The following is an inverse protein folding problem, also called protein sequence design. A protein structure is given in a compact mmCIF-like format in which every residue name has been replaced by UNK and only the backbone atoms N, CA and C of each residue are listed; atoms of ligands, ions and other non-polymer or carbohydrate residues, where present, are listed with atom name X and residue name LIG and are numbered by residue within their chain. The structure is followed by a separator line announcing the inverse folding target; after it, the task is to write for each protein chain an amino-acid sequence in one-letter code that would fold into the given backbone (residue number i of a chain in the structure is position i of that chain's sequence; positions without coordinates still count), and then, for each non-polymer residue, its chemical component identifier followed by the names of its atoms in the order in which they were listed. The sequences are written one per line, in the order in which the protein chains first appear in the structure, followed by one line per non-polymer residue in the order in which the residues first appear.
data_IF_945572190386
#
_entry.id   IF_945572190386
#
_cell.length_a   1.000
_cell.length_b   1.000
_cell.length_c   1.000
_cell.angle_alpha   90.00
_cell.angle_beta   90.00
_cell.angle_gamma   90.00
#
_symmetry.space_group_name_H-M   'P 1'
#
loop_
_entity.id
_entity.type
_entity.pdbx_description
1 polymer ?
#
# COMPACT_ATOMS: atom_id res chain seq x y z
N UNK A 1 -6.79 -10.68 -1.97
CA UNK A 1 -7.54 -10.45 -3.41
C UNK A 1 -6.50 -10.90 -4.88
N UNK A 2 -5.23 -10.76 -4.86
CA UNK A 2 -4.52 -11.20 -6.09
C UNK A 2 -4.62 -13.03 -6.08
N UNK A 3 -3.81 -13.59 -4.88
CA UNK A 3 -3.17 -15.30 -5.15
C UNK A 3 -4.65 -15.53 -4.75
N UNK A 4 -5.22 -15.89 -4.01
CA UNK A 4 -6.56 -16.41 -3.75
C UNK A 4 -7.34 -16.61 -4.70
N UNK A 5 -7.66 -16.36 -5.90
CA UNK A 5 -8.56 -16.54 -7.18
C UNK A 5 -7.80 -17.41 -7.85
N UNK A 6 -6.24 -17.19 -7.94
CA UNK A 6 -5.50 -17.45 -8.90
C UNK A 6 -5.27 -19.44 -8.52
N UNK A 7 -5.18 -19.17 -7.04
CA UNK A 7 -5.20 -20.57 -6.95
C UNK A 7 -6.05 -21.73 -6.41
N UNK A 8 -7.41 -20.93 -6.56
CA UNK A 8 -8.54 -21.68 -6.51
C UNK A 8 -8.91 -22.32 -8.10
N UNK A 9 -8.15 -21.31 -8.65
CA UNK A 9 -8.39 -21.43 -10.66
C UNK A 9 -7.15 -22.67 -10.96
N UNK A 10 -6.38 -22.42 -10.45
CA UNK A 10 -5.18 -23.92 -10.39
C UNK A 10 -5.59 -25.13 -9.33
N UNK A 11 -6.70 -25.14 -8.76
CA UNK A 11 -7.02 -26.14 -7.76
C UNK A 11 -8.48 -26.64 -8.75
N UNK A 12 -8.43 -26.07 -9.86
CA UNK A 12 -10.03 -26.17 -10.67
C UNK A 12 -11.24 -26.03 -10.55
N UNK A 13 -11.16 -24.65 -9.51
CA UNK A 13 -12.08 -23.80 -9.11
C UNK A 13 -12.15 -22.54 -9.63
N UNK A 14 -13.42 -22.27 -10.49
CA UNK A 14 -13.42 -21.03 -11.22
C UNK A 14 -14.25 -21.03 -12.86
N UNK A 15 -14.00 -20.12 -13.80
CA UNK A 15 -14.84 -20.32 -14.89
C UNK A 15 -14.41 -21.43 -15.48
N UNK A 16 -15.28 -22.23 -15.74
CA UNK A 16 -15.65 -23.43 -16.70
C UNK A 16 -14.62 -23.33 -17.89
N UNK A 17 -14.78 -22.30 -18.52
CA UNK A 17 -14.27 -22.48 -20.00
C UNK A 17 -12.37 -22.08 -19.82
N UNK A 18 -12.28 -20.69 -18.95
CA UNK A 18 -11.07 -20.29 -18.92
C UNK A 18 -10.25 -21.35 -17.88
N UNK A 19 -10.60 -22.56 -17.23
CA UNK A 19 -9.91 -23.29 -16.86
C UNK A 19 -9.69 -24.56 -17.76
N UNK A 20 -10.84 -25.15 -18.98
CA UNK A 20 -10.70 -25.95 -19.63
C UNK A 20 -9.96 -24.94 -21.02
N UNK A 21 -9.29 -23.84 -21.13
CA UNK A 21 -8.62 -23.60 -22.00
C UNK A 21 -7.90 -23.73 -21.65
N UNK A 22 -6.95 -24.18 -20.43
CA UNK A 22 -5.69 -23.95 -20.11
C UNK A 22 -5.38 -25.39 -19.48
N UNK A 23 -5.83 -26.50 -19.69
CA UNK A 23 -6.02 -27.37 -19.76
C UNK A 23 -6.13 -28.09 -17.71
N UNK A 24 -6.95 -27.45 -17.68
CA UNK A 24 -7.44 -27.19 -16.12
C UNK A 24 -8.81 -28.19 -16.13
N UNK A 25 -8.33 -29.25 -15.06
CA UNK A 25 -9.83 -29.98 -14.65
C UNK A 25 -10.38 -28.96 -13.71
N UNK A 26 -12.23 -28.77 -14.66
CA UNK A 26 -13.27 -28.33 -13.42
C UNK A 26 -13.56 -29.22 -12.71
N UNK A 27 -12.92 -28.63 -11.35
CA UNK A 27 -13.92 -29.31 -10.06
C UNK A 27 -15.46 -28.63 -9.79
N UNK A 28 -15.06 -27.10 -9.80
CA UNK A 28 -16.55 -26.21 -9.90
C UNK A 28 -16.75 -25.44 -10.62
N UNK A 29 -17.49 -25.09 -11.14
CA UNK A 29 -17.57 -23.84 -12.53
C UNK A 29 -17.94 -22.60 -11.08
N UNK A 30 -16.99 -21.47 -11.43
CA UNK A 30 -17.78 -20.33 -10.32
C UNK A 30 -17.03 -19.28 -11.26
N UNK A 31 -17.60 -18.70 -12.08
CA UNK A 31 -17.44 -17.58 -12.81
C UNK A 31 -16.88 -16.24 -11.99
N UNK A 32 -17.31 -16.02 -10.64
CA UNK A 32 -16.95 -15.02 -10.02
C UNK A 32 -15.49 -15.48 -9.45
N UNK A 33 -15.03 -16.22 -9.32
CA UNK A 33 -13.35 -16.46 -8.97
C UNK A 33 -12.40 -15.46 -9.92
N UNK A 34 -11.99 -14.73 -9.03
CA UNK A 34 -10.83 -13.51 -10.02
C UNK A 34 -11.29 -12.30 -10.58
N UNK A 35 -12.90 -11.95 -10.04
CA UNK A 35 -13.38 -10.88 -10.96
C UNK A 35 -13.81 -10.17 -9.26
N UNK A 36 -14.38 -9.10 -10.11
CA UNK A 36 -15.17 -7.96 -9.24
C UNK A 36 -13.52 -7.48 -7.62
N UNK A 37 -12.40 -7.39 -8.62
CA UNK A 37 -11.24 -7.07 -7.80
C UNK A 37 -11.94 -5.22 -7.78
N UNK A 38 -11.62 -5.17 -7.05
CA UNK A 38 -11.82 -3.29 -6.28
C UNK A 38 -10.37 -2.96 -5.67
N UNK A 39 -10.55 -1.81 -5.93
CA UNK A 39 -8.93 -1.22 -5.59
C UNK A 39 -9.49 0.27 -4.94
N UNK A 40 -8.55 0.92 -4.24
CA UNK A 40 -8.77 2.31 -4.45
C UNK A 40 -7.19 3.29 -5.14
N UNK A 41 -7.47 3.48 -6.22
CA UNK A 41 -6.54 3.64 -7.00
C UNK A 41 -6.12 5.74 -6.48
N UNK A 42 -4.83 5.58 -6.26
CA UNK A 42 -3.91 6.91 -5.38
C UNK A 42 -3.12 7.25 -6.31
N UNK A 43 -3.21 8.89 -6.37
CA UNK A 43 -2.20 9.76 -6.78
C UNK A 43 -1.62 10.77 -6.00
N UNK A 44 -0.25 10.87 -6.18
CA UNK A 44 0.69 11.21 -5.48
C UNK A 44 1.33 12.45 -6.17
N UNK A 45 1.22 13.63 -5.05
CA UNK A 45 1.83 14.85 -5.59
C UNK A 45 2.73 15.23 -4.17
N UNK A 46 4.07 15.93 -4.76
CA UNK A 46 4.51 16.33 -3.67
C UNK A 46 5.65 17.62 -4.14
N UNK A 47 5.71 18.45 -3.17
CA UNK A 47 6.56 19.64 -3.48
C UNK A 47 7.39 20.26 -1.91
N UNK A 48 8.33 20.91 -2.63
CA UNK A 48 9.34 20.93 -1.23
C UNK A 48 8.75 21.54 -0.07
N UNK A 49 8.67 21.64 0.96
CA UNK A 49 8.29 22.53 1.99
C UNK A 49 9.62 24.10 2.20
N UNK A 50 9.21 24.95 2.90
CA UNK A 50 9.74 25.88 3.10
C UNK A 50 10.76 25.79 4.05
N UNK A 51 11.75 26.44 4.35
CA UNK A 51 12.98 25.61 5.40
C UNK A 51 12.30 26.18 6.62
N UNK A 52 11.39 27.07 6.78
CA UNK A 52 11.01 27.31 8.57
C UNK A 52 10.13 26.10 9.00
N UNK A 53 9.70 25.27 7.52
CA UNK A 53 8.74 23.94 8.27
C UNK A 53 9.55 22.68 8.13
N UNK A 54 10.81 22.83 7.98
CA UNK A 54 11.84 21.57 7.97
C UNK A 54 11.43 20.38 9.16
N UNK A 55 11.38 21.48 10.25
CA UNK A 55 11.67 20.63 11.86
C UNK A 55 10.05 19.82 11.26
N UNK A 56 9.16 20.35 11.13
CA UNK A 56 7.75 19.29 10.94
C UNK A 56 7.87 18.36 10.06
N UNK A 57 8.66 18.09 9.10
CA UNK A 57 8.58 16.90 8.47
C UNK A 57 9.23 15.74 8.96
N UNK A 58 8.66 14.46 9.22
CA UNK A 58 9.23 13.29 9.67
C UNK A 58 10.43 12.79 8.57
N UNK A 59 10.74 13.54 7.71
CA UNK A 59 11.41 12.96 6.66
C UNK A 59 12.66 13.80 6.92
N UNK A 60 12.86 15.10 7.74
CA UNK A 60 14.00 15.59 7.58
C UNK A 60 14.05 15.59 9.50
N UNK A 61 13.20 14.86 10.20
CA UNK A 61 13.85 13.89 11.38
C UNK A 61 14.23 12.53 11.23
N UNK A 62 14.32 11.92 9.67
CA UNK A 62 15.39 10.99 9.33
C UNK A 62 16.35 10.53 8.84
N UNK A 63 16.06 12.53 7.82
CA UNK A 63 17.35 11.91 6.51
C UNK A 63 17.57 13.82 6.96
N UNK A 64 19.34 13.78 6.84
CA UNK A 64 19.96 15.36 6.68
C UNK A 64 19.52 16.35 5.48
N UNK A 65 20.09 17.04 5.44
CA UNK A 65 20.42 17.80 4.16
C UNK A 65 20.77 16.92 2.91
N UNK A 66 21.84 16.31 3.41
CA UNK A 66 22.39 15.26 2.03
C UNK A 66 21.93 14.30 1.80
N UNK A 67 20.48 14.06 2.24
CA UNK A 67 20.06 12.66 1.95
C UNK A 67 20.55 11.54 2.88
N UNK A 68 21.42 11.61 3.86
CA UNK A 68 21.82 11.07 4.66
C UNK A 68 20.76 10.24 5.98
N UNK A 69 21.01 9.05 6.11
CA UNK A 69 19.85 8.44 7.67
C UNK A 69 20.67 9.11 9.17
N UNK A 70 20.13 10.14 9.84
CA UNK A 70 20.16 10.54 11.02
C UNK A 70 21.02 9.47 11.71
N UNK A 71 22.31 9.48 12.57
CA UNK A 71 22.04 8.75 13.37
C UNK A 71 21.48 8.68 14.86
N UNK A 72 21.68 10.03 14.77
CA UNK A 72 20.66 9.87 16.40
C UNK A 72 18.98 8.44 16.27
N UNK A 73 18.40 8.64 14.81
CA UNK A 73 17.03 8.81 14.50
C UNK A 73 17.58 6.79 14.57
N UNK A 74 18.65 6.61 13.38
CA UNK A 74 18.51 4.82 14.14
C UNK A 74 19.26 4.35 15.51
N UNK A 75 19.57 5.49 16.30
CA UNK A 75 20.22 4.85 17.79
C UNK A 75 19.04 4.94 18.62
N UNK A 76 17.94 6.48 18.07
CA UNK A 76 16.36 5.98 19.26
C UNK A 76 15.73 5.05 18.78
N UNK A 77 15.85 4.18 17.67
CA UNK A 77 14.98 2.96 17.21
C UNK A 77 15.66 1.54 17.33
N UNK A 78 17.12 1.48 18.06
CA UNK A 78 17.92 0.12 18.08
C UNK A 78 17.85 0.14 19.72
N UNK A 79 17.93 1.38 20.54
CA UNK A 79 18.02 1.30 21.65
C UNK A 79 16.80 1.74 22.95
N UNK A 80 15.38 2.32 22.44
CA UNK A 80 14.46 2.65 22.58
C UNK A 80 13.25 2.11 21.81
N UNK A 81 13.19 0.99 20.46
CA UNK A 81 12.44 1.18 19.57
C UNK A 81 11.56 2.17 19.59
N UNK A 82 11.46 3.34 19.49
CA UNK A 82 11.25 5.05 19.71
C UNK A 82 11.97 5.53 18.55
N UNK A 83 11.17 6.70 17.84
CA UNK A 83 11.39 8.17 17.38
C UNK A 83 11.21 7.28 15.53
N UNK A 84 11.63 8.75 15.25
CA UNK A 84 10.95 8.80 13.45
C UNK A 84 10.85 7.53 12.50
N UNK A 85 11.69 6.44 13.25
CA UNK A 85 11.87 5.34 12.10
C UNK A 85 10.78 4.22 12.70
N UNK A 86 10.03 4.59 13.90
CA UNK A 86 9.17 4.12 13.96
C UNK A 86 7.56 4.11 12.98
N UNK A 87 7.71 5.29 12.32
CA UNK A 87 5.86 5.74 11.56
C UNK A 87 6.62 5.50 10.24
N UNK A 88 5.39 5.16 9.43
CA UNK A 88 4.91 5.26 8.24
C UNK A 88 4.90 5.95 7.34
N UNK A 89 4.72 7.25 8.19
CA UNK A 89 4.80 8.64 7.26
C UNK A 89 2.94 9.00 6.82
N UNK A 90 2.81 8.18 6.61
CA UNK A 90 1.53 8.68 6.68
C UNK A 90 0.05 8.75 7.73
N UNK A 91 0.67 9.69 8.70
CA UNK A 91 -0.03 9.56 10.10
C UNK A 91 -1.53 10.82 10.20
N UNK A 92 -1.34 11.81 8.87
CA UNK A 92 -2.53 12.27 8.64
C UNK A 92 -3.05 12.51 7.49
N UNK A 93 -4.59 12.36 7.27
CA UNK A 93 -5.54 12.33 5.79
C UNK A 93 -6.79 12.98 6.48
N UNK A 94 -7.65 13.15 5.47
CA UNK A 94 -8.45 13.75 5.13
C UNK A 94 -9.58 12.74 4.18
N UNK A 95 -10.98 13.03 4.74
CA UNK A 95 -11.97 12.40 3.77
C UNK A 95 -12.59 13.66 3.17
N UNK A 96 -13.09 13.75 1.44
CA UNK A 96 -13.83 14.85 1.09
C UNK A 96 -14.88 14.26 -0.24
N UNK A 97 -15.88 14.88 0.28
CA UNK A 97 -16.51 14.61 -0.67
C UNK A 97 -16.79 15.98 -1.73
N UNK A 98 -16.62 15.94 -2.41
CA UNK A 98 -16.37 16.82 -4.13
C UNK A 98 -17.87 17.14 -4.68
N UNK A 99 -18.89 16.00 -4.42
CA UNK A 99 -20.19 15.99 -4.90
C UNK A 99 -20.96 17.12 -3.71
N UNK A 100 -20.81 17.39 -2.90
CA UNK A 100 -21.66 17.88 -1.62
C UNK A 100 -23.64 17.22 -1.54
N UNK A 101 -23.33 15.79 -1.50
CA UNK A 101 -24.25 15.48 -1.23
C UNK A 101 -24.53 14.69 0.11
N UNK A 102 -23.59 14.38 0.82
CA UNK A 102 -23.33 13.69 2.26
C UNK A 102 -23.25 12.43 2.09
#
# INVERSE_FOLDING_TARGET
AVHSPHLLQLSGVGAAKSLLDKNIGVIADVPGVGKNLQDHPACLFASKSKPEFDSLSLTSEIYDKKNNIRPMAVLKYLFGRRGPLTSTGCDHGAFLDTTGRG
#
